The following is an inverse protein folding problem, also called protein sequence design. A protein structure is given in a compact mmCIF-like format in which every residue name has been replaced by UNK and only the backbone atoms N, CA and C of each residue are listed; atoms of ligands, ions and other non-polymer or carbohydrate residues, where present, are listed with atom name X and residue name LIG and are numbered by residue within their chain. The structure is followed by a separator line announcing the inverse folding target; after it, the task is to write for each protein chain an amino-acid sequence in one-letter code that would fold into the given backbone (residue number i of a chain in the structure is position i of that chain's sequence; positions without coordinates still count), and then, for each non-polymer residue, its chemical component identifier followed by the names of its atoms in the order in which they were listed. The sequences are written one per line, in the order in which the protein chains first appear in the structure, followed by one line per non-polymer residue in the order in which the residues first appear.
data_IF_185018509259
#
_entry.id   IF_185018509259
#
_cell.length_a   1.000
_cell.length_b   1.000
_cell.length_c   1.000
_cell.angle_alpha   90.00
_cell.angle_beta   90.00
_cell.angle_gamma   90.00
#
_symmetry.space_group_name_H-M   'P 1'
#
loop_
_entity.id
_entity.type
_entity.pdbx_description
1 polymer ?
#
# COMPACT_ATOMS: atom_id res chain seq x y z
N UNK A 1 44.37 -19.26 16.57
CA UNK A 1 43.12 -18.26 17.37
C UNK A 1 42.29 -17.57 16.02
N UNK A 2 41.09 -17.46 15.35
CA UNK A 2 41.31 -16.97 14.52
C UNK A 2 39.55 -16.18 14.86
N UNK A 3 39.59 -15.17 15.25
CA UNK A 3 38.27 -14.33 15.72
C UNK A 3 37.54 -14.16 14.52
N UNK A 4 36.37 -15.18 13.96
CA UNK A 4 35.58 -15.50 12.83
C UNK A 4 34.63 -14.02 13.06
N UNK A 5 34.82 -13.02 12.90
CA UNK A 5 33.36 -11.90 13.20
C UNK A 5 32.03 -12.35 11.85
N UNK A 6 31.58 -13.42 11.85
CA UNK A 6 30.44 -13.37 11.40
C UNK A 6 29.47 -11.96 10.92
N UNK A 7 30.27 -11.52 9.85
CA UNK A 7 29.01 -9.83 9.28
C UNK A 7 28.02 -10.97 9.02
N UNK A 8 26.76 -11.22 9.38
CA UNK A 8 25.40 -11.04 9.49
C UNK A 8 25.55 -9.72 8.52
N UNK A 9 25.13 -10.02 6.89
CA UNK A 9 24.36 -9.05 6.09
C UNK A 9 23.17 -8.26 6.80
N UNK A 10 23.89 -6.80 7.42
CA UNK A 10 22.50 -5.69 7.91
C UNK A 10 21.88 -6.35 7.03
N UNK A 11 21.02 -6.76 7.50
CA UNK A 11 19.41 -6.62 7.80
C UNK A 11 19.12 -5.11 8.21
N UNK A 12 19.03 -4.00 7.38
CA UNK A 12 19.24 -2.89 7.44
C UNK A 12 17.82 -2.33 8.05
N UNK A 13 17.34 -1.67 9.31
CA UNK A 13 16.79 -1.46 9.98
C UNK A 13 15.58 -1.11 9.58
N UNK A 14 14.46 -2.13 9.87
CA UNK A 14 13.40 -1.79 8.88
C UNK A 14 12.37 -0.55 9.23
N UNK A 15 13.11 0.26 10.33
CA UNK A 15 12.52 1.24 11.01
C UNK A 15 12.48 2.59 10.24
N UNK A 16 11.04 3.46 9.43
CA UNK A 16 11.16 4.28 8.49
C UNK A 16 10.52 3.92 7.46
N UNK A 17 9.38 2.46 7.68
CA UNK A 17 8.33 2.43 6.89
C UNK A 17 6.88 2.77 7.23
N UNK A 18 6.03 3.59 6.85
CA UNK A 18 4.61 4.00 7.08
C UNK A 18 3.61 3.09 5.98
N UNK A 19 2.48 3.04 6.53
CA UNK A 19 1.54 2.32 5.98
C UNK A 19 0.24 3.22 6.53
N UNK A 20 -0.42 3.42 5.39
CA UNK A 20 -1.62 4.53 4.73
C UNK A 20 -2.59 3.47 4.92
N UNK A 21 -3.87 3.55 5.50
CA UNK A 21 -4.98 2.42 5.58
C UNK A 21 -6.16 3.18 5.11
N UNK A 22 -6.96 3.10 4.31
CA UNK A 22 -8.15 3.96 4.10
C UNK A 22 -9.15 3.50 5.90
N UNK A 23 -9.81 4.07 5.99
CA UNK A 23 -10.62 3.52 6.89
C UNK A 23 -11.84 3.13 6.63
N UNK A 24 -12.48 2.71 5.78
CA UNK A 24 -13.31 1.85 5.15
C UNK A 24 -12.94 0.47 4.72
N UNK A 25 -11.64 -0.09 4.75
CA UNK A 25 -11.04 -1.16 4.55
C UNK A 25 -11.49 -1.83 6.57
N UNK A 26 -12.11 -3.15 6.67
CA UNK A 26 -12.04 -4.13 8.00
C UNK A 26 -10.78 -3.60 8.87
N UNK A 27 -11.27 -3.36 10.06
CA UNK A 27 -10.22 -3.71 10.80
C UNK A 27 -8.83 -2.97 10.72
N UNK A 28 -8.84 -1.82 10.24
CA UNK A 28 -8.09 -0.84 9.83
C UNK A 28 -6.46 -0.78 10.93
N UNK A 29 -7.04 -1.08 12.09
CA UNK A 29 -5.59 -1.13 13.14
C UNK A 29 -4.96 -2.06 12.88
N UNK A 30 -5.28 -3.21 12.57
CA UNK A 30 -4.58 -4.69 12.47
C UNK A 30 -3.11 -4.69 11.89
N UNK A 31 -3.31 -3.49 10.11
CA UNK A 31 -2.79 -3.64 9.73
C UNK A 31 -0.58 -3.07 10.68
N UNK A 32 -1.13 -2.41 11.63
CA UNK A 32 0.54 -2.41 12.57
C UNK A 32 0.75 -3.33 13.06
N UNK A 33 -0.21 -4.48 14.04
CA UNK A 33 0.77 -5.58 14.52
C UNK A 33 1.29 -6.72 13.26
N UNK A 34 0.91 -6.55 12.11
CA UNK A 34 1.41 -7.28 11.07
C UNK A 34 2.55 -6.78 10.20
N UNK A 35 2.44 -4.97 10.27
CA UNK A 35 3.52 -4.75 10.32
C UNK A 35 5.08 -5.08 10.06
N UNK A 36 6.25 -4.98 9.64
CA UNK A 36 7.41 -4.72 10.24
C UNK A 36 7.57 -3.80 11.56
N UNK A 37 8.90 -3.91 12.47
CA UNK A 37 8.85 -3.47 13.20
C UNK A 37 9.18 -2.11 13.30
N UNK A 38 9.15 -1.70 13.72
CA UNK A 38 9.37 0.06 13.65
C UNK A 38 8.72 0.71 12.46
N UNK A 39 7.17 0.14 11.25
CA UNK A 39 6.24 0.75 10.76
C UNK A 39 5.44 1.36 11.70
N UNK A 40 5.11 2.66 11.05
CA UNK A 40 3.96 3.60 11.66
C UNK A 40 2.99 3.83 10.85
N UNK A 41 1.61 3.57 11.16
CA UNK A 41 0.47 3.42 11.19
C UNK A 41 -0.54 4.67 10.79
N UNK A 42 -0.93 4.88 9.70
CA UNK A 42 -1.85 6.75 9.22
C UNK A 42 -3.37 5.55 9.32
N UNK A 43 -3.98 5.90 9.80
CA UNK A 43 -5.52 5.89 9.39
C UNK A 43 -6.09 6.94 8.18
N UNK A 44 -6.33 6.88 6.91
CA UNK A 44 -6.99 8.00 6.44
C UNK A 44 -8.55 8.14 6.21
N UNK A 45 -8.90 8.82 6.92
CA UNK A 45 -10.68 8.75 7.09
C UNK A 45 -11.07 9.01 5.84
N UNK A 46 -12.74 8.87 5.46
CA UNK A 46 -12.99 8.85 4.35
C UNK A 46 -13.93 9.94 3.77
N UNK A 47 -14.03 11.39 4.64
CA UNK A 47 -13.82 12.74 4.38
C UNK A 47 -12.27 13.36 3.89
N UNK A 48 -11.38 12.90 4.34
CA UNK A 48 -9.98 12.94 3.80
C UNK A 48 -9.31 12.73 2.55
N UNK A 49 -9.01 14.42 1.77
CA UNK A 49 -8.13 14.13 0.66
C UNK A 49 -6.93 13.16 0.76
N UNK A 50 -7.27 11.89 0.49
CA UNK A 50 -6.25 10.93 0.95
C UNK A 50 -5.10 11.27 0.39
N UNK A 51 -4.80 11.44 -0.85
CA UNK A 51 -3.74 11.86 -1.40
C UNK A 51 -2.77 12.93 -0.51
N UNK A 52 -3.43 13.80 -0.42
CA UNK A 52 -3.02 15.25 0.48
C UNK A 52 -2.73 14.50 1.78
N UNK A 53 -3.34 14.00 2.56
CA UNK A 53 -2.68 13.12 3.71
C UNK A 53 -1.57 12.16 3.96
N UNK A 54 -1.00 11.54 2.37
CA UNK A 54 0.11 10.88 2.46
C UNK A 54 1.47 11.90 1.81
N UNK A 55 0.78 12.92 0.89
CA UNK A 55 1.92 14.07 0.81
C UNK A 55 2.03 14.92 2.55
N UNK A 56 1.44 15.28 3.40
CA UNK A 56 1.28 15.86 4.46
C UNK A 56 2.50 14.73 5.53
N UNK A 57 1.90 13.70 5.74
CA UNK A 57 2.89 13.18 6.67
C UNK A 57 3.89 12.27 5.83
N UNK A 58 4.57 11.43 5.01
CA UNK A 58 5.31 11.51 4.26
C UNK A 58 6.70 12.34 4.30
N UNK A 59 6.03 14.13 3.83
CA UNK A 59 6.80 15.15 4.03
C UNK A 59 7.42 15.24 5.16
N UNK A 60 6.34 15.00 6.38
CA UNK A 60 7.30 15.61 7.88
C UNK A 60 7.92 14.48 8.46
N UNK A 61 8.05 13.04 8.25
CA UNK A 61 9.26 12.46 8.27
C UNK A 61 9.92 12.30 7.63
N UNK A 62 10.18 12.13 6.20
CA UNK A 62 11.24 12.43 5.17
C UNK A 62 12.24 11.03 5.24
N UNK A 63 12.92 10.84 4.70
CA UNK A 63 13.88 9.64 4.55
C UNK A 63 13.34 8.13 4.98
N UNK A 64 11.95 8.26 4.02
CA UNK A 64 11.27 7.18 4.32
C UNK A 64 11.83 5.97 3.16
N UNK A 65 11.94 4.64 3.86
CA UNK A 65 11.92 3.52 3.01
C UNK A 65 10.88 2.99 2.32
N UNK A 66 10.20 2.77 3.04
CA UNK A 66 7.98 2.11 1.95
C UNK A 66 7.23 3.34 2.38
N UNK A 67 6.36 3.61 1.38
CA UNK A 67 4.86 3.83 1.84
C UNK A 67 4.46 2.68 1.24
N UNK A 68 3.57 2.07 2.28
CA UNK A 68 2.37 1.36 1.85
C UNK A 68 0.85 1.83 1.66
N UNK A 69 0.09 1.51 0.83
CA UNK A 69 -1.05 2.14 0.94
C UNK A 69 -2.15 0.54 1.05
N UNK A 70 -3.05 0.77 2.24
CA UNK A 70 -4.02 -0.37 1.59
C UNK A 70 -5.15 0.58 1.67
N UNK A 71 -6.25 -0.24 0.54
CA UNK A 71 -7.10 0.43 0.20
C UNK A 71 -8.03 -0.20 -0.80
N UNK A 72 -9.49 0.13 -0.82
CA UNK A 72 -10.39 -0.61 -2.20
C UNK A 72 -9.84 -0.31 -3.14
N UNK A 73 -9.97 -0.86 -4.50
CA UNK A 73 -9.08 -0.82 -5.90
C UNK A 73 -10.28 -1.37 -6.89
N UNK A 74 -9.57 -0.94 -8.18
CA UNK A 74 -10.00 -1.16 -9.45
C UNK A 74 -9.07 -1.08 -10.61
N UNK A 75 -8.74 -2.03 -12.09
CA UNK A 75 -8.00 -1.32 -12.85
C UNK A 75 -7.79 0.22 -13.10
N UNK A 76 -6.19 0.12 -12.55
CA UNK A 76 -5.77 1.93 -12.43
C UNK A 76 -6.49 2.91 -11.88
N UNK A 77 -7.19 2.41 -10.81
CA UNK A 77 -7.57 2.94 -9.46
C UNK A 77 -7.94 2.51 -8.14
N UNK A 78 -7.22 3.57 -7.47
CA UNK A 78 -7.07 3.01 -6.24
C UNK A 78 -8.30 4.24 -4.99
N UNK A 79 -8.44 3.71 -4.19
CA UNK A 79 -9.70 4.74 -3.29
C UNK A 79 -9.06 5.23 -2.31
N UNK A 80 -8.77 6.40 -1.65
CA UNK A 80 -8.35 6.72 -0.54
C UNK A 80 -8.55 8.11 0.16
N UNK A 81 -9.31 7.80 1.07
CA UNK A 81 -10.54 8.88 1.75
C UNK A 81 -11.95 9.08 0.88
N UNK A 82 -11.79 10.72 0.52
CA UNK A 82 -12.65 10.85 -0.84
C UNK A 82 -12.26 10.75 -1.91
N UNK A 83 -10.84 10.66 -2.32
CA UNK A 83 -10.14 11.22 -3.32
C UNK A 83 -9.78 9.63 -4.08
N UNK A 84 -10.05 9.18 -5.70
CA UNK A 84 -9.82 8.68 -6.15
C UNK A 84 -8.51 8.62 -7.00
N UNK A 85 -7.16 7.79 -6.78
CA UNK A 85 -6.05 7.99 -7.32
C UNK A 85 -6.18 7.25 -8.39
N UNK A 86 -6.35 8.04 -9.57
CA UNK A 86 -5.77 7.40 -11.23
C UNK A 86 -5.50 7.99 -11.83
N UNK A 87 -5.43 7.87 -12.91
CA UNK A 87 -4.22 8.22 -14.10
C UNK A 87 -5.09 9.74 -14.37
N UNK A 88 -5.92 10.18 -14.17
CA UNK A 88 -6.45 12.07 -14.13
C UNK A 88 -6.20 12.63 -13.08
N UNK A 89 -6.00 11.79 -11.73
CA UNK A 89 -5.35 12.83 -10.68
C UNK A 89 -4.02 12.49 -10.77
N UNK A 90 -2.89 11.69 -11.02
CA UNK A 90 -1.56 11.47 -11.85
C UNK A 90 -1.31 12.54 -12.40
N UNK A 91 -2.08 12.92 -13.46
CA UNK A 91 -2.13 13.87 -14.66
C UNK A 91 -2.22 15.81 -13.74
N UNK A 92 -2.83 15.43 -12.87
CA UNK A 92 -3.46 16.88 -12.22
C UNK A 92 -2.72 17.18 -10.59
N UNK A 93 -2.06 16.18 -9.90
CA UNK A 93 -1.59 16.52 -9.06
C UNK A 93 0.17 16.02 -8.93
N UNK A 94 0.60 16.26 -10.57
CA UNK A 94 2.57 16.06 -10.17
C UNK A 94 2.76 16.57 -9.64
N UNK A 95 3.01 17.40 -8.74
CA UNK A 95 3.59 18.34 -7.75
C UNK A 95 3.53 17.63 -6.67
N UNK A 96 2.49 17.01 -6.18
CA UNK A 96 2.00 16.67 -5.01
C UNK A 96 2.79 15.06 -4.64
N UNK A 97 2.83 14.73 -6.23
CA UNK A 97 3.70 13.00 -6.27
C UNK A 97 4.93 13.50 -6.46
N UNK A 98 5.27 14.17 -7.09
CA UNK A 98 6.98 14.61 -6.87
C UNK A 98 7.00 15.21 -5.59
N UNK A 99 6.38 15.47 -4.66
CA UNK A 99 6.75 15.69 -3.20
C UNK A 99 6.69 14.69 -2.11
N UNK A 100 5.78 13.80 -2.07
CA UNK A 100 5.76 12.80 -1.83
C UNK A 100 6.88 11.96 -2.26
N UNK A 101 7.33 11.75 -3.39
CA UNK A 101 8.77 11.14 -3.68
C UNK A 101 9.80 11.51 -3.40
N UNK A 102 10.16 12.93 -2.95
CA UNK A 102 11.10 13.54 -2.32
C UNK A 102 11.04 13.22 -0.77
N UNK A 103 10.08 12.64 -0.14
CA UNK A 103 10.35 11.93 0.94
C UNK A 103 10.43 10.44 1.15
N UNK A 104 11.17 10.33 -0.11
CA UNK A 104 11.52 8.40 0.08
C UNK A 104 13.21 8.58 -0.35
N UNK A 105 14.01 7.48 0.24
CA UNK A 105 14.68 7.39 0.22
C UNK A 105 15.30 6.97 -1.47
N UNK A 106 16.61 6.82 -1.84
CA UNK A 106 17.27 5.97 -3.28
C UNK A 106 16.75 4.71 -2.39
N UNK A 107 16.11 3.88 -3.93
CA UNK A 107 16.38 2.59 -3.45
C UNK A 107 14.50 2.09 -2.63
N UNK A 108 13.98 2.67 -2.66
CA UNK A 108 12.43 3.00 -1.55
C UNK A 108 11.17 2.41 -2.88
N UNK A 109 10.01 1.93 -2.21
CA UNK A 109 9.48 1.34 -3.15
C UNK A 109 7.92 2.10 -2.31
N UNK A 110 6.65 2.28 -3.15
CA UNK A 110 5.83 2.46 -3.13
C UNK A 110 4.14 1.09 -3.34
N UNK A 111 3.56 0.41 -2.08
CA UNK A 111 3.56 -0.47 -1.99
C UNK A 111 1.65 -0.26 -2.19
N UNK A 112 0.82 -1.12 -3.22
CA UNK A 112 -0.09 -0.63 -3.23
C UNK A 112 -1.16 -1.73 -2.94
N UNK A 113 -1.51 -1.71 -1.83
CA UNK A 113 -2.62 -3.18 -1.97
C UNK A 113 -4.35 -2.84 -1.50
N UNK A 114 -4.49 -3.35 -2.93
CA UNK A 114 -5.65 -2.79 -3.34
C UNK A 114 -6.10 -3.81 -4.23
N UNK A 115 -7.74 -4.47 -4.22
CA UNK A 115 -8.30 -5.02 -5.38
C UNK A 115 -7.90 -5.10 -6.58
N UNK A 116 -7.09 -6.03 -7.51
CA UNK A 116 -6.99 -5.40 -9.05
C UNK A 116 -6.36 -4.31 -10.03
N UNK A 117 -5.70 -3.61 -8.98
CA UNK A 117 -5.02 -2.00 -8.83
C UNK A 117 -4.10 -1.87 -10.43
N UNK A 118 -3.50 -2.86 -10.19
CA UNK A 118 -2.42 -3.27 -11.38
C UNK A 118 -2.99 -3.96 -12.49
N UNK A 119 -4.25 -4.48 -12.31
CA UNK A 119 -5.12 -5.22 -13.28
C UNK A 119 -5.32 -4.76 -14.63
N UNK A 120 -4.63 -5.58 -16.13
CA UNK A 120 -4.31 -5.45 -17.78
C UNK A 120 -4.11 -3.93 -17.77
N UNK A 121 -3.40 -3.46 -18.94
CA UNK A 121 -3.27 -2.37 -19.71
C UNK A 121 -3.45 -1.51 -18.81
N UNK A 122 -5.06 -1.01 -18.63
CA UNK A 122 -4.98 0.33 -17.84
C UNK A 122 -4.41 0.39 -16.11
N UNK A 123 -4.34 -0.83 -15.66
CA UNK A 123 -3.68 -0.74 -14.02
C UNK A 123 -2.22 -0.80 -14.36
N UNK A 124 -1.28 -1.22 -15.60
CA UNK A 124 0.23 -1.43 -15.61
C UNK A 124 0.44 0.00 -16.30
N UNK A 125 -0.76 0.98 -17.12
CA UNK A 125 0.02 2.31 -16.62
C UNK A 125 -0.02 3.27 -16.17
N UNK A 126 -1.46 2.88 -14.98
CA UNK A 126 -1.93 3.39 -13.61
C UNK A 126 -0.25 3.24 -13.15
N UNK A 127 0.34 2.35 -12.91
CA UNK A 127 1.31 1.72 -11.52
C UNK A 127 2.58 2.37 -12.72
N UNK A 128 2.86 2.58 -13.92
CA UNK A 128 3.90 3.32 -14.28
C UNK A 128 4.03 4.63 -14.95
N UNK A 129 2.38 5.09 -14.61
CA UNK A 129 2.62 7.05 -14.61
C UNK A 129 2.59 7.17 -12.86
N UNK A 130 2.48 6.52 -11.95
CA UNK A 130 2.69 7.04 -10.77
C UNK A 130 4.29 6.68 -10.44
N UNK A 131 4.81 5.70 -10.91
CA UNK A 131 6.13 5.52 -10.16
C UNK A 131 7.03 7.12 -11.02
N UNK A 132 6.86 6.80 -12.41
CA UNK A 132 7.05 7.86 -12.91
C UNK A 132 7.10 9.49 -12.27
N UNK A 133 5.77 9.75 -11.68
CA UNK A 133 5.17 10.94 -10.97
C UNK A 133 6.39 11.04 -9.72
N UNK A 134 6.28 10.17 -9.23
CA UNK A 134 6.99 9.78 -7.73
C UNK A 134 8.46 9.68 -7.91
N UNK A 135 8.74 9.35 -8.79
CA UNK A 135 10.65 9.07 -8.79
C UNK A 135 10.91 7.65 -7.93
N UNK A 136 9.81 6.57 -8.14
CA UNK A 136 9.88 5.50 -6.69
C UNK A 136 9.71 4.70 -7.63
N UNK A 137 9.92 3.05 -7.04
CA UNK A 137 10.00 1.61 -7.97
C UNK A 137 7.69 1.76 -6.92
N UNK A 138 6.91 1.59 -8.00
CA UNK A 138 5.90 0.99 -7.01
C UNK A 138 5.49 -0.31 -7.52
N UNK A 139 4.71 -0.79 -6.86
CA UNK A 139 3.81 -2.48 -6.70
C UNK A 139 2.85 -2.33 -6.42
N UNK A 140 2.10 -3.51 -7.42
CA UNK A 140 0.34 -3.05 -6.82
C UNK A 140 -0.18 -4.73 -7.55
N UNK A 141 -1.03 -4.91 -6.64
CA UNK A 141 -1.86 -5.92 -6.60
C UNK A 141 -2.67 -6.00 -8.01
N UNK A 142 -2.85 -7.25 -9.03
CA UNK A 142 -3.19 -7.91 -9.97
C UNK A 142 -4.68 -8.18 -10.12
N UNK A 143 -4.66 -8.95 -8.63
CA UNK A 143 -6.00 -9.55 -8.65
C UNK A 143 -6.58 -9.43 -7.25
N UNK A 144 -7.28 -9.92 -6.77
CA UNK A 144 -7.89 -9.97 -5.23
C UNK A 144 -7.10 -10.08 -4.51
N UNK A 145 -6.94 -8.54 -3.38
CA UNK A 145 -6.09 -8.31 -2.27
C UNK A 145 -6.78 -8.92 -0.65
N UNK A 146 -6.22 -10.06 -0.23
CA UNK A 146 -6.74 -10.41 1.09
C UNK A 146 -6.26 -11.41 1.56
N UNK A 147 -7.34 -12.31 2.31
CA UNK A 147 -7.64 -13.52 2.90
C UNK A 147 -7.27 -14.87 1.30
N UNK A 148 -6.27 -15.52 1.68
CA UNK A 148 -6.58 -16.40 1.01
C UNK A 148 -7.65 -17.31 0.96
N UNK A 149 -8.48 -18.15 2.56
CA UNK A 149 -9.43 -18.30 2.41
C UNK A 149 -10.49 -18.16 1.50
N UNK A 150 -10.57 -16.41 1.07
CA UNK A 150 -11.34 -15.73 0.40
C UNK A 150 -10.86 -16.09 -0.99
N UNK A 151 -9.53 -16.57 -1.30
CA UNK A 151 -9.07 -16.80 -3.21
C UNK A 151 -8.81 -15.52 -3.12
N UNK A 152 -7.62 -14.71 -2.13
CA UNK A 152 -7.01 -13.50 -2.61
C UNK A 152 -5.31 -13.78 -2.18
N UNK A 153 -4.84 -13.02 -2.16
CA UNK A 153 -3.72 -12.47 -1.69
C UNK A 153 -3.02 -11.58 -1.36
N UNK A 154 -1.88 -11.41 -0.60
CA UNK A 154 -1.29 -10.01 -0.43
C UNK A 154 -0.17 -9.88 -1.25
N UNK A 155 0.26 -10.71 -2.57
CA UNK A 155 1.09 -10.42 -3.68
C UNK A 155 0.77 -9.35 -4.60
N UNK A 156 1.90 -8.67 -4.75
CA UNK A 156 2.30 -7.57 -5.83
C UNK A 156 2.31 -7.85 -6.99
N UNK A 157 1.76 -8.37 -8.05
CA UNK A 157 2.39 -8.91 -9.39
C UNK A 157 2.71 -7.84 -10.63
N UNK A 158 2.55 -6.86 -10.05
CA UNK A 158 3.03 -5.40 -11.09
C UNK A 158 3.47 -4.68 -10.50
N UNK A 159 4.80 -4.57 -11.18
CA UNK A 159 5.70 -3.88 -10.54
C UNK A 159 6.63 -2.97 -11.58
N UNK A 160 7.42 -1.90 -11.16
CA UNK A 160 8.03 -0.69 -12.25
C UNK A 160 10.01 -0.98 -12.00
N UNK A 161 10.03 -1.48 -10.64
CA UNK A 161 11.52 -2.19 -10.82
C UNK A 161 11.32 -3.42 -9.55
N UNK A 162 12.96 -3.74 -9.03
CA UNK A 162 12.68 -4.56 -8.02
C UNK A 162 12.44 -3.83 -6.76
N UNK A 163 11.35 -4.89 -6.39
CA UNK A 163 10.90 -4.49 -5.06
C UNK A 163 11.88 -4.87 -3.88
N UNK A 164 12.19 -3.69 -3.15
CA UNK A 164 13.57 -3.75 -2.01
C UNK A 164 13.12 -3.64 -1.02
N UNK A 165 11.33 -4.01 -0.89
CA UNK A 165 10.84 -3.54 0.34
C UNK A 165 9.94 -4.68 0.96
N UNK A 166 9.71 -5.09 2.02
CA UNK A 166 9.40 -5.90 2.83
C UNK A 166 7.73 -5.98 2.74
N UNK A 167 7.15 -6.78 2.15
CA UNK A 167 5.62 -6.85 1.92
C UNK A 167 5.05 -7.07 2.99
N UNK A 168 3.91 -6.02 3.05
CA UNK A 168 2.72 -6.58 4.43
C UNK A 168 2.33 -7.91 4.32
N UNK A 169 2.65 -8.49 5.37
CA UNK A 169 3.10 -10.46 5.03
C UNK A 169 1.41 -10.53 6.04
N UNK A 170 0.59 -10.22 5.72
CA UNK A 170 -0.59 -10.95 6.45
C UNK A 170 -0.62 -12.68 6.57
N UNK A 171 -0.45 -13.21 7.22
CA UNK A 171 -0.99 -14.83 6.94
C UNK A 171 -3.04 -14.62 7.14
N UNK A 172 -3.16 -16.02 6.02
CA UNK A 172 -4.94 -16.38 5.94
C UNK A 172 -5.83 -15.97 7.30
N UNK A 173 -5.40 -16.40 8.31
CA UNK A 173 -5.64 -16.43 9.55
C UNK A 173 -5.88 -15.03 10.12
N UNK A 174 -5.12 -14.32 10.14
CA UNK A 174 -4.92 -12.79 10.72
C UNK A 174 -5.66 -11.73 9.76
N UNK A 175 -6.23 -11.84 8.92
CA UNK A 175 -6.86 -11.25 8.24
C UNK A 175 -8.31 -11.87 7.47
N UNK A 176 -9.21 -11.65 7.95
CA UNK A 176 -10.09 -12.66 7.29
C UNK A 176 -11.08 -12.24 6.06
N UNK A 177 -10.56 -10.79 5.44
CA UNK A 177 -11.31 -9.96 4.52
C UNK A 177 -10.32 -9.64 3.29
N UNK A 178 -11.38 -9.61 2.09
CA UNK A 178 -10.50 -8.95 1.09
C UNK A 178 -10.82 -7.22 0.82
N UNK A 179 -9.85 -6.65 0.15
CA UNK A 179 -10.07 -5.32 0.03
C UNK A 179 -11.05 -4.97 -1.26
N UNK A 180 -11.54 -5.69 -1.39
CA UNK A 180 -13.03 -5.66 -2.52
C UNK A 180 -13.53 -4.30 -2.22
N UNK A 181 -14.43 -3.31 -3.35
CA UNK A 181 -15.12 -2.14 -2.85
C UNK A 181 -16.35 -2.41 -2.95
N UNK A 182 -17.00 -3.86 -2.51
CA UNK A 182 -18.04 -3.92 -1.81
C UNK A 182 -18.78 -3.37 -0.65
N UNK A 183 -17.25 -3.53 -0.10
CA UNK A 183 -17.99 -2.60 1.11
C UNK A 183 -18.21 -1.20 1.15
N UNK A 184 -17.88 -0.64 -0.19
CA UNK A 184 -18.19 0.79 -0.54
C UNK A 184 -19.42 1.24 -0.44
N UNK A 185 -20.10 0.25 -1.04
CA UNK A 185 -21.73 0.11 -1.04
C UNK A 185 -22.73 0.59 -0.06
N UNK A 186 -22.21 0.52 1.36
CA UNK A 186 -23.07 0.70 2.24
C UNK A 186 -22.15 0.50 3.59
N UNK A 187 -22.21 1.65 4.47
CA UNK A 187 -22.32 1.10 6.09
C UNK A 187 -23.81 0.64 6.31
N UNK A 188 -23.63 -0.76 6.30
CA UNK A 188 -24.97 -1.11 6.63
C UNK A 188 -25.02 -3.11 6.46
N UNK A 189 -24.29 -3.61 5.73
CA UNK A 189 -23.76 -4.91 4.83
C UNK A 189 -22.59 -5.51 6.25
N UNK A 190 -22.79 -5.40 7.55
CA UNK A 190 -22.25 -6.42 8.55
C UNK A 190 -23.18 -7.50 8.55
N UNK A 191 -23.47 -8.46 7.60
CA UNK A 191 -24.34 -9.90 7.27
C UNK A 191 -23.23 -10.80 7.35
N UNK A 192 -23.25 -11.33 8.59
CA UNK A 192 -22.37 -12.48 8.71
C UNK A 192 -22.50 -13.60 7.44
N UNK A 193 -21.16 -13.53 6.87
CA UNK A 193 -21.05 -14.69 5.97
C UNK A 193 -20.23 -16.04 7.28
N UNK A 194 -21.03 -16.82 7.50
CA UNK A 194 -21.13 -18.08 8.17
C UNK A 194 -19.68 -18.67 8.21
N UNK A 195 -19.17 -19.31 8.79
CA UNK A 195 -18.07 -20.43 9.05
C UNK A 195 -19.47 -21.71 7.87
N UNK A 196 -18.38 -22.13 6.89
CA UNK A 196 -18.86 -23.21 6.87
C UNK A 196 -17.41 -24.12 6.72
#
# INVERSE_FOLDING_TARGET
MIVAFLFAPAAARESDAIVFVDERVPEPQSFLNESPPGTRLVIVRHDEDGLRRVESVAGALGDLRAIHIVAHGEPGLLKLGHADLDLAAIRRDRARLSAIGRSLRADSDILLYGCNVGRGARGAAFVSALAAATRADVAASSNATGSQQLGADWVLEVQTGPNESATIAKTSDAYPYRLDPTNLAGAGAWTTLHRG
#
